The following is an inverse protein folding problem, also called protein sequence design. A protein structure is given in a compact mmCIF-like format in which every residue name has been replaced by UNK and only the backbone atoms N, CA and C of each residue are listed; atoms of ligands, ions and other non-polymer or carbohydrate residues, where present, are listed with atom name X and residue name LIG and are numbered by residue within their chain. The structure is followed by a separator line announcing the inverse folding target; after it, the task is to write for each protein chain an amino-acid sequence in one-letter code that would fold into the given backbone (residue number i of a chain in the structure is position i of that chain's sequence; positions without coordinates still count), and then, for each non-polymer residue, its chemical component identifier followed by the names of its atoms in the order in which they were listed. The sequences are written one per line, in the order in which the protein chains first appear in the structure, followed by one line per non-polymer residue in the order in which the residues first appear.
data_IF_058001846604
#
_entry.id   IF_058001846604
#
_cell.length_a   1.000
_cell.length_b   1.000
_cell.length_c   1.000
_cell.angle_alpha   90.00
_cell.angle_beta   90.00
_cell.angle_gamma   90.00
#
_symmetry.space_group_name_H-M   'P 1'
#
loop_
_entity.id
_entity.type
_entity.pdbx_description
1 polymer ?
#
# COMPACT_ATOMS: atom_id res chain seq x y z
N UNK A 1 13.00 -15.07 22.89
CA UNK A 1 11.79 -14.26 21.76
C UNK A 1 11.20 -13.67 22.46
N UNK A 2 11.12 -11.90 22.00
CA UNK A 2 10.07 -11.33 22.48
C UNK A 2 8.70 -11.35 22.75
N UNK A 3 8.21 -11.67 23.72
CA UNK A 3 6.85 -11.97 24.37
C UNK A 3 5.83 -10.97 23.57
N UNK A 4 5.23 -11.34 22.66
CA UNK A 4 4.39 -10.47 21.80
C UNK A 4 2.98 -10.11 22.36
N UNK A 5 3.22 -8.58 22.35
CA UNK A 5 2.35 -8.12 23.37
C UNK A 5 0.66 -7.51 22.54
N UNK A 6 -0.42 -7.11 23.08
CA UNK A 6 -1.56 -7.03 22.52
C UNK A 6 -1.46 -5.75 21.69
N UNK A 7 -0.55 -4.55 22.19
CA UNK A 7 -0.34 -3.64 21.55
C UNK A 7 0.40 -3.89 19.67
N UNK A 8 1.57 -4.76 20.22
CA UNK A 8 2.09 -5.50 18.91
C UNK A 8 1.14 -6.22 17.65
N UNK A 9 0.16 -6.89 18.39
CA UNK A 9 -0.92 -7.45 17.28
C UNK A 9 -1.62 -6.32 16.76
N UNK A 10 -2.46 -5.05 17.58
CA UNK A 10 -2.99 -3.91 17.15
C UNK A 10 -2.14 -3.18 15.93
N UNK A 11 -0.74 -2.96 16.02
CA UNK A 11 -0.69 -2.64 15.12
C UNK A 11 0.55 -3.14 13.75
N UNK A 12 0.03 -4.45 14.17
CA UNK A 12 0.08 -5.87 12.99
C UNK A 12 -0.89 -5.54 11.94
N UNK A 13 -2.55 -5.28 12.71
CA UNK A 13 -3.45 -5.25 11.96
C UNK A 13 -3.48 -4.17 11.60
N UNK A 14 -3.42 -3.42 11.71
CA UNK A 14 -3.64 -1.55 11.41
C UNK A 14 -2.65 -1.45 10.31
N UNK A 15 -1.36 -1.66 10.11
CA UNK A 15 -0.43 -1.91 9.04
C UNK A 15 -0.83 -3.13 8.03
N UNK A 16 -1.49 -4.30 8.12
CA UNK A 16 -2.25 -5.14 7.33
C UNK A 16 -3.34 -4.37 6.94
N UNK A 17 -4.18 -3.86 7.59
CA UNK A 17 -4.92 -3.10 7.04
C UNK A 17 -4.92 -1.67 6.24
N UNK A 18 -3.99 -0.97 6.12
CA UNK A 18 -3.28 0.38 5.36
C UNK A 18 -3.03 -0.52 4.06
N UNK A 19 -1.88 -1.87 4.20
CA UNK A 19 -1.45 -2.47 3.35
C UNK A 19 -2.39 -2.79 2.17
N UNK A 20 -3.58 -3.49 2.52
CA UNK A 20 -4.83 -4.21 1.67
C UNK A 20 -5.26 -2.52 1.01
N UNK A 21 -5.84 -1.56 1.84
CA UNK A 21 -6.63 -0.67 1.25
C UNK A 21 -5.48 0.02 0.10
N UNK A 22 -3.92 0.32 0.16
CA UNK A 22 -3.32 0.38 -0.78
C UNK A 22 -2.93 -0.22 -2.23
N UNK A 23 -3.62 -1.65 -2.02
CA UNK A 23 -3.71 -2.66 -2.91
C UNK A 23 -5.23 -2.17 -3.37
N UNK A 24 -5.91 -2.13 -2.81
CA UNK A 24 -7.38 -1.76 -2.83
C UNK A 24 -7.58 -0.23 -4.19
N UNK A 25 -6.97 1.00 -4.03
CA UNK A 25 -6.89 2.07 -4.45
C UNK A 25 -6.06 2.25 -5.27
N UNK A 26 -5.99 1.23 -6.15
CA UNK A 26 -5.27 0.69 -7.43
C UNK A 26 -6.21 0.14 -8.37
N UNK A 27 -7.22 -0.39 -7.89
CA UNK A 27 -8.65 -1.08 -8.53
C UNK A 27 -8.95 -0.13 -9.48
N UNK A 28 -9.49 1.05 -8.86
CA UNK A 28 -10.27 1.76 -9.62
C UNK A 28 -9.32 1.95 -11.07
N UNK A 29 -8.29 2.04 -11.36
CA UNK A 29 -7.58 2.43 -12.13
C UNK A 29 -7.32 1.32 -12.83
N UNK A 30 -6.96 0.39 -12.46
CA UNK A 30 -6.70 -1.12 -13.18
C UNK A 30 -7.41 -1.67 -13.72
N UNK A 31 -8.63 -1.91 -13.04
CA UNK A 31 -9.61 -2.84 -13.41
C UNK A 31 -10.85 -2.03 -14.35
N UNK A 32 -11.62 -0.84 -13.28
CA UNK A 32 -12.37 0.21 -13.96
C UNK A 32 -12.32 0.86 -14.84
N UNK A 33 -10.91 1.24 -15.11
CA UNK A 33 -10.78 2.50 -16.09
C UNK A 33 -11.27 3.97 -15.34
N UNK A 34 -11.21 4.11 -14.30
CA UNK A 34 -11.61 5.16 -13.65
C UNK A 34 -10.35 6.02 -13.40
N UNK A 35 -10.09 7.37 -14.05
CA UNK A 35 -8.69 8.41 -14.19
C UNK A 35 -8.85 8.94 -13.06
N UNK A 36 -9.49 9.02 -11.99
CA UNK A 36 -9.23 9.28 -11.09
C UNK A 36 -8.24 9.49 -9.74
N UNK A 37 -7.11 10.20 -9.41
CA UNK A 37 -5.97 9.57 -8.84
C UNK A 37 -6.04 8.70 -7.33
N UNK A 38 -6.74 7.88 -7.42
CA UNK A 38 -7.42 7.30 -6.33
C UNK A 38 -5.69 5.93 -5.58
N UNK A 39 -5.01 5.49 -6.34
CA UNK A 39 -3.98 5.39 -6.42
C UNK A 39 -2.93 6.03 -5.93
N UNK A 40 -3.00 7.43 -5.35
CA UNK A 40 -2.21 8.35 -4.75
C UNK A 40 -2.63 8.33 -3.23
N UNK A 41 -3.37 7.94 -2.74
CA UNK A 41 -3.37 7.29 -1.19
C UNK A 41 -2.63 6.65 -0.93
N UNK A 42 -2.02 5.91 -1.85
CA UNK A 42 -0.72 5.07 -1.25
C UNK A 42 0.33 6.07 -0.59
N UNK A 43 0.65 7.02 -1.26
CA UNK A 43 1.49 7.90 -0.88
C UNK A 43 1.37 8.23 0.59
N UNK A 44 0.10 8.41 1.34
CA UNK A 44 -0.46 8.43 2.33
C UNK A 44 -0.34 7.55 3.17
N UNK A 45 -1.57 6.37 2.92
CA UNK A 45 -1.68 5.20 3.63
C UNK A 45 -0.24 4.55 4.32
N UNK A 46 0.66 4.11 2.79
CA UNK A 46 1.61 3.45 2.76
C UNK A 46 2.75 3.50 3.95
N UNK A 47 3.39 4.85 4.14
CA UNK A 47 3.96 5.30 5.34
C UNK A 47 3.58 5.24 5.82
N UNK A 48 2.37 5.32 6.74
CA UNK A 48 1.76 5.09 7.63
C UNK A 48 1.46 3.35 8.28
N UNK A 49 0.68 2.85 7.46
CA UNK A 49 0.97 1.56 7.39
C UNK A 49 2.69 0.84 7.76
N UNK A 50 3.95 1.33 6.57
CA UNK A 50 5.14 1.22 7.15
C UNK A 50 5.60 1.27 9.06
N UNK A 51 5.38 2.46 9.71
CA UNK A 51 5.58 2.79 10.54
C UNK A 51 4.78 1.61 11.87
N UNK A 52 2.97 1.72 11.25
CA UNK A 52 2.90 0.23 12.25
C UNK A 52 3.24 -1.21 11.91
N UNK A 53 4.11 -1.19 10.61
CA UNK A 53 4.24 -2.55 10.63
C UNK A 53 5.77 -2.48 11.59
N UNK A 54 6.59 -1.50 11.68
CA UNK A 54 8.05 -1.51 12.64
C UNK A 54 7.33 -1.31 13.62
N UNK A 55 6.49 -0.84 14.54
CA UNK A 55 6.04 -0.77 15.66
C UNK A 55 5.48 -2.00 16.15
N UNK A 56 5.19 -2.61 15.00
CA UNK A 56 4.60 -4.50 15.49
C UNK A 56 5.89 -5.14 15.44
N UNK A 57 6.86 -4.98 15.21
CA UNK A 57 8.36 -5.87 14.94
C UNK A 57 7.55 -6.59 13.84
N UNK A 58 6.99 -6.35 12.83
CA UNK A 58 6.93 -7.47 11.31
C UNK A 58 7.20 -6.66 10.29
N UNK A 59 8.51 -7.05 10.07
CA UNK A 59 9.82 -6.34 9.25
C UNK A 59 8.64 -6.99 7.65
N UNK A 60 8.17 -7.93 7.67
CA UNK A 60 7.54 -8.13 6.45
C UNK A 60 6.28 -7.18 5.93
N UNK A 61 5.75 -7.32 6.66
CA UNK A 61 4.44 -5.85 6.56
C UNK A 61 5.07 -4.83 6.44
N UNK A 62 5.69 -4.06 7.17
CA UNK A 62 6.72 -2.64 6.94
C UNK A 62 7.26 -2.79 5.46
N UNK A 63 8.21 -4.14 4.96
CA UNK A 63 8.48 -3.80 3.69
C UNK A 63 7.47 -3.77 2.57
N UNK A 64 6.31 -4.54 3.20
CA UNK A 64 5.36 -4.70 1.91
C UNK A 64 4.41 -3.78 1.60
N UNK A 65 4.49 -2.60 2.99
CA UNK A 65 3.94 -1.54 2.97
C UNK A 65 4.90 -0.42 2.17
N UNK A 66 6.20 -0.74 2.13
CA UNK A 66 6.75 0.39 1.30
C UNK A 66 7.51 0.10 0.44
N UNK A 67 6.97 -1.46 -0.20
CA UNK A 67 7.57 -1.71 -1.59
C UNK A 67 5.67 -1.02 -2.31
N UNK A 68 4.50 -0.77 -1.71
CA UNK A 68 3.08 -0.15 -1.81
C UNK A 68 3.73 1.17 -2.64
N UNK A 69 4.42 1.65 -1.70
CA UNK A 69 4.71 3.25 -1.86
C UNK A 69 5.12 3.29 -3.22
N UNK A 70 6.28 2.35 -3.64
CA UNK A 70 6.39 2.01 -4.89
C UNK A 70 5.99 1.79 -6.21
N UNK A 71 5.04 1.34 -5.34
CA UNK A 71 3.86 0.13 -6.56
C UNK A 71 3.73 1.40 -7.64
N UNK A 72 3.61 2.40 -7.38
CA UNK A 72 3.45 3.66 -8.67
C UNK A 72 3.75 3.85 -10.04
N UNK A 73 5.24 3.25 -9.62
CA UNK A 73 6.25 3.01 -10.93
C UNK A 73 5.84 1.96 -12.11
N UNK A 74 5.48 0.89 -11.44
CA UNK A 74 5.31 -0.30 -12.14
C UNK A 74 3.56 -0.24 -12.74
N UNK A 75 2.46 0.56 -11.71
CA UNK A 75 1.54 0.27 -12.35
C UNK A 75 1.07 1.28 -13.56
N UNK A 76 2.08 2.68 -13.17
CA UNK A 76 2.23 3.93 -14.14
C UNK A 76 2.69 3.10 -15.42
N UNK A 77 3.69 2.65 -16.20
CA UNK A 77 3.91 1.63 -16.84
C UNK A 77 2.87 0.56 -17.33
N UNK A 78 2.64 -0.31 -16.47
CA UNK A 78 1.48 -0.90 -17.01
C UNK A 78 -0.06 -0.52 -18.09
N UNK A 79 0.04 0.30 -16.96
CA UNK A 79 -1.43 1.62 -17.65
C UNK A 79 -1.20 2.25 -18.73
N UNK A 80 0.09 2.66 -19.33
CA UNK A 80 0.07 3.84 -20.01
C UNK A 80 0.38 2.59 -21.68
N UNK A 81 0.89 1.59 -21.26
CA UNK A 81 1.19 0.48 -22.16
C UNK A 81 -0.42 0.08 -22.85
N UNK A 82 -0.88 -0.24 -21.65
CA UNK A 82 -2.22 -1.09 -22.25
C UNK A 82 -3.51 -0.01 -22.10
N UNK A 83 -3.76 1.50 -22.05
CA UNK A 83 -4.80 1.58 -21.62
C UNK A 83 -4.30 3.52 -22.27
N UNK A 84 -3.04 3.74 -22.68
CA UNK A 84 -2.78 4.51 -23.20
C UNK A 84 -2.98 6.30 -22.64
N UNK A 85 -3.16 6.32 -21.39
CA UNK A 85 -3.35 7.30 -20.51
C UNK A 85 -2.42 6.76 -19.19
N UNK A 86 -1.66 8.66 -18.50
CA UNK A 86 -1.59 8.28 -16.90
C UNK A 86 -2.13 8.90 -15.85
N UNK A 87 -1.93 7.61 -15.05
CA UNK A 87 -2.72 8.17 -13.44
C UNK A 87 -1.97 9.15 -12.78
N UNK A 88 -2.56 10.11 -13.07
CA UNK A 88 -2.16 11.37 -12.42
C UNK A 88 -3.40 11.93 -11.45
#
# INVERSE_FOLDING_TARGET
MSAITIRTKIYYYLSLTLFIVGVISWVPYLVLNIQEPYGMLTFILNPIGFYFGYLAKKRLVALSNLAMLFSFVPVVIYVYLTKGYIPM
#
